data_IF_403386861166
#
_entry.id   IF_403386861166
#
_cell.length_a   1.000
_cell.length_b   1.000
_cell.length_c   1.000
_cell.angle_alpha   90.00
_cell.angle_beta   90.00
_cell.angle_gamma   90.00
#
_symmetry.space_group_name_H-M   'P 1'
#
loop_
_entity.id
_entity.type
_entity.pdbx_description
1 polymer ?
#
# COMPACT_ATOMS: atom_id res chain seq x y z
N UNK A 1 8.56 20.07 -15.19
CA UNK A 1 8.28 18.87 -14.47
C UNK A 1 7.21 18.92 -12.91
N UNK A 2 5.55 18.57 -13.35
CA UNK A 2 4.95 19.26 -12.58
C UNK A 2 4.62 18.47 -11.18
N UNK A 3 5.73 18.75 -10.00
CA UNK A 3 5.83 17.67 -9.02
C UNK A 3 5.02 17.82 -8.13
N UNK A 4 3.81 19.02 -8.05
CA UNK A 4 2.55 18.95 -7.64
C UNK A 4 1.61 17.74 -7.89
N UNK A 5 1.57 17.65 -9.17
CA UNK A 5 0.48 16.32 -9.78
C UNK A 5 1.47 15.50 -9.97
N UNK A 6 2.43 15.67 -9.55
CA UNK A 6 3.53 14.04 -9.35
C UNK A 6 3.12 13.15 -7.77
N UNK A 7 3.21 14.34 -6.92
CA UNK A 7 2.89 14.45 -5.64
C UNK A 7 1.47 13.60 -5.07
N UNK A 8 0.44 14.38 -6.17
CA UNK A 8 -0.69 13.30 -5.90
C UNK A 8 -1.11 12.00 -6.60
N UNK A 9 -0.49 11.70 -7.34
CA UNK A 9 -0.68 10.84 -8.02
C UNK A 9 0.23 9.90 -6.43
N UNK A 10 1.50 9.60 -6.47
CA UNK A 10 1.85 8.74 -5.51
C UNK A 10 1.07 8.69 -4.19
N UNK A 11 0.49 9.72 -3.92
CA UNK A 11 -0.55 9.78 -2.76
C UNK A 11 -1.60 9.23 -3.07
N UNK A 12 -2.69 9.40 -4.31
CA UNK A 12 -3.41 8.29 -4.74
C UNK A 12 -3.20 6.57 -4.60
N UNK A 13 -2.02 6.40 -5.64
CA UNK A 13 -1.61 5.22 -5.53
C UNK A 13 -1.48 4.67 -4.32
N UNK A 14 -0.73 5.58 -3.08
CA UNK A 14 -0.36 4.97 -1.37
C UNK A 14 -2.06 4.82 -1.30
N UNK A 15 -3.32 5.45 -1.68
CA UNK A 15 -4.76 4.99 -0.88
C UNK A 15 -5.36 4.03 -1.44
N UNK A 16 -4.96 3.62 -3.04
CA UNK A 16 -5.80 2.37 -3.70
C UNK A 16 -4.79 1.40 -2.89
N UNK A 17 -3.28 1.07 -2.58
CA UNK A 17 -2.67 0.34 -1.89
C UNK A 17 -2.76 -0.10 -0.52
N UNK A 18 -3.48 0.79 0.31
CA UNK A 18 -3.99 0.94 1.75
C UNK A 18 -4.93 0.06 1.54
N UNK A 19 -5.95 0.39 1.09
CA UNK A 19 -7.56 -0.23 0.41
C UNK A 19 -7.49 -1.64 0.19
N UNK A 20 -6.38 -1.93 -0.88
CA UNK A 20 -6.52 -3.53 -1.33
C UNK A 20 -5.94 -4.23 -0.01
N UNK A 21 -5.12 -3.59 1.03
CA UNK A 21 -4.61 -4.33 1.78
C UNK A 21 -6.07 -4.73 3.14
N UNK A 22 -6.84 -3.90 2.86
CA UNK A 22 -8.02 -4.36 3.95
C UNK A 22 -8.68 -5.51 3.90
N UNK A 23 -9.12 -6.66 2.63
CA UNK A 23 -9.50 -7.36 2.65
C UNK A 23 -8.90 -8.70 2.61
N UNK A 24 -7.03 -8.29 2.48
CA UNK A 24 -6.55 -9.30 3.00
C UNK A 24 -6.13 -9.48 4.05
N UNK A 25 -6.15 -8.52 5.26
CA UNK A 25 -6.26 -8.36 6.73
C UNK A 25 -7.35 -9.26 6.95
N UNK A 26 -9.19 -8.97 6.72
CA UNK A 26 -9.90 -9.66 6.59
C UNK A 26 -9.96 -11.44 6.57
N UNK A 27 -9.44 -11.78 5.44
CA UNK A 27 -8.89 -12.92 5.20
C UNK A 27 -8.15 -13.20 6.24
N UNK A 28 -7.02 -13.40 6.20
CA UNK A 28 -6.16 -13.36 7.65
C UNK A 28 -6.73 -14.00 9.01
N UNK A 29 -7.91 -13.16 9.52
CA UNK A 29 -8.62 -12.95 10.35
C UNK A 29 -9.30 -14.19 10.38
N UNK A 30 -9.28 -14.79 9.39
CA UNK A 30 -10.37 -16.32 9.29
C UNK A 30 -9.98 -17.47 9.88
N UNK A 31 -10.67 -18.12 10.63
CA UNK A 31 -10.20 -19.19 11.72
C UNK A 31 -10.14 -20.47 10.61
N UNK A 32 -10.05 -20.36 9.12
CA UNK A 32 -9.98 -21.61 8.69
C UNK A 32 -8.83 -21.82 7.22
N UNK A 33 -7.91 -20.77 7.26
CA UNK A 33 -6.85 -20.72 6.35
C UNK A 33 -6.19 -21.57 6.49
N UNK A 34 -5.49 -22.38 5.19
CA UNK A 34 -4.60 -23.61 5.26
C UNK A 34 -3.40 -22.44 5.46
N UNK A 35 -2.25 -23.05 5.91
CA UNK A 35 -1.01 -23.15 6.25
C UNK A 35 -0.20 -22.19 4.81
N UNK A 36 0.04 -22.57 3.73
CA UNK A 36 0.22 -22.50 2.37
C UNK A 36 -0.46 -21.01 1.93
N UNK A 37 -1.93 -21.20 2.22
CA UNK A 37 -2.62 -20.17 1.71
C UNK A 37 -2.30 -18.23 3.26
N UNK A 38 -1.92 -18.85 4.12
CA UNK A 38 -1.61 -18.12 4.84
C UNK A 38 -0.38 -17.54 4.87
N UNK A 39 0.47 -18.06 4.49
CA UNK A 39 1.97 -17.66 3.98
C UNK A 39 1.76 -16.41 3.14
N UNK A 40 1.15 -17.17 1.44
CA UNK A 40 0.75 -16.84 0.34
C UNK A 40 0.27 -15.36 0.51
N UNK A 41 -0.97 -14.92 1.50
CA UNK A 41 -1.54 -14.13 1.75
C UNK A 41 -0.76 -12.72 2.42
N UNK A 42 0.06 -13.34 3.71
CA UNK A 42 1.03 -13.06 4.35
C UNK A 42 2.17 -11.64 3.70
N UNK A 43 2.32 -12.51 2.42
CA UNK A 43 4.04 -12.16 1.73
C UNK A 43 3.24 -11.13 0.28
N UNK A 44 1.67 -11.53 0.16
CA UNK A 44 1.01 -10.29 -0.93
C UNK A 44 0.97 -9.11 0.00
N UNK A 45 0.29 -9.39 1.83
CA UNK A 45 -0.04 -8.45 2.44
C UNK A 45 1.45 -7.57 2.45
N UNK A 46 2.37 -8.20 2.63
CA UNK A 46 4.06 -7.53 3.20
C UNK A 46 4.59 -6.57 1.72
N UNK A 47 4.62 -6.87 0.77
CA UNK A 47 4.44 -6.75 -0.59
C UNK A 47 3.67 -5.15 -0.80
N UNK A 48 2.70 -5.52 -0.80
CA UNK A 48 1.50 -4.12 -0.91
C UNK A 48 1.54 -2.99 0.51
N UNK A 49 2.27 -3.60 1.32
CA UNK A 49 2.17 -2.85 2.71
C UNK A 49 3.77 -1.92 2.22
N UNK A 50 4.79 -2.59 1.54
CA UNK A 50 5.85 -2.00 1.26
C UNK A 50 5.86 -1.20 0.33
N UNK A 51 4.83 -1.02 -1.03
CA UNK A 51 4.57 -0.38 -1.79
C UNK A 51 3.80 0.70 -1.55
N UNK A 52 3.27 0.61 -0.39
CA UNK A 52 2.26 1.78 0.13
C UNK A 52 2.91 2.87 0.91
N UNK A 53 4.31 2.39 1.57
CA UNK A 53 5.05 3.28 2.30
C UNK A 53 5.90 4.23 0.99
N UNK A 54 6.21 3.29 0.45
CA UNK A 54 7.26 3.77 -0.54
C UNK A 54 6.44 5.15 -1.62
N UNK A 55 4.92 4.41 -1.78
CA UNK A 55 4.25 5.85 -2.77
C UNK A 55 4.18 7.18 -1.60
N UNK A 56 3.61 6.18 -0.60
CA UNK A 56 3.27 7.68 0.63
C UNK A 56 4.53 8.30 0.90
N UNK A 57 5.93 7.95 1.09
CA UNK A 57 7.01 8.72 1.47
C UNK A 57 7.67 9.32 0.29
N UNK A 58 7.18 8.97 -1.06
CA UNK A 58 7.50 9.63 -2.25
C UNK A 58 6.53 10.59 -2.61
N UNK A 59 5.09 10.50 -2.13
CA UNK A 59 4.31 11.97 -2.66
C UNK A 59 4.33 13.07 -1.62
N UNK A 60 4.59 12.52 0.28
CA UNK A 60 4.95 13.61 0.85
C UNK A 60 6.01 13.92 0.63
N UNK A 61 7.27 13.45 0.25
CA UNK A 61 8.31 14.63 0.06
C UNK A 61 8.25 15.27 -1.60
N UNK A 62 7.45 15.20 -2.33
CA UNK A 62 7.35 15.58 -3.54
C UNK A 62 6.37 16.92 -2.70
N UNK A 63 5.37 16.86 -1.95
CA UNK A 63 4.57 17.71 -1.56
C UNK A 63 5.34 18.39 -0.48
N UNK A 64 6.32 18.39 0.13
CA UNK A 64 7.32 19.25 1.18
C UNK A 64 7.97 20.02 0.43
N UNK A 65 8.54 19.20 -0.90
CA UNK A 65 10.08 19.77 -1.20
C UNK A 65 9.37 20.91 -2.64
N UNK A 66 8.31 20.89 -3.32
CA UNK A 66 7.98 21.43 -4.48
C UNK A 66 6.11 21.93 -3.98
N UNK A 67 5.64 22.24 -3.31
CA UNK A 67 4.35 22.88 -2.74
C UNK A 67 4.88 24.08 -2.04
#
# INVERSE_FOLDING_TARGET
MDYLALSNEYLGEAQKLKEAIVPIKNRLKQKRLGFEETISLQRRQAMLYQMYLECRFTGLYLKRHYA
#
